data_IF_887225659018
#
_entry.id   IF_887225659018
#
_cell.length_a   1.000
_cell.length_b   1.000
_cell.length_c   1.000
_cell.angle_alpha   90.00
_cell.angle_beta   90.00
_cell.angle_gamma   90.00
#
_symmetry.space_group_name_H-M   'P 1'
#
loop_
_entity.id
_entity.type
_entity.pdbx_description
1 polymer ?
#
# COMPACT_ATOMS: atom_id res chain seq x y z
N UNK A 1 12.67 -7.00 -3.52
CA UNK A 1 11.09 -7.17 -3.87
C UNK A 1 10.51 -7.17 -2.38
N UNK A 2 9.70 -6.23 -2.08
CA UNK A 2 9.10 -5.91 -1.20
C UNK A 2 7.35 -5.85 -1.10
N UNK A 3 6.77 -6.69 -0.71
CA UNK A 3 5.34 -6.82 -0.81
C UNK A 3 4.52 -6.71 0.57
N UNK A 4 4.42 -5.73 0.80
CA UNK A 4 3.61 -4.75 1.80
C UNK A 4 1.90 -5.37 1.22
N UNK A 5 1.17 -6.12 2.82
CA UNK A 5 -0.18 -6.43 1.93
C UNK A 5 -1.51 -5.46 2.99
N UNK A 6 -0.74 -5.48 4.21
CA UNK A 6 -1.38 -4.58 5.07
C UNK A 6 -0.80 -3.58 5.70
N UNK A 7 -1.78 -2.43 6.10
CA UNK A 7 -1.33 -1.00 6.91
C UNK A 7 -2.15 -1.11 8.16
N UNK A 8 -1.42 -0.57 8.98
CA UNK A 8 -1.91 -0.27 10.51
C UNK A 8 -2.22 1.12 10.70
N UNK A 9 -1.31 2.11 9.99
CA UNK A 9 -1.64 3.57 10.29
C UNK A 9 -0.06 4.61 10.31
N UNK A 10 -0.54 5.36 10.43
CA UNK A 10 0.16 6.75 9.77
C UNK A 10 0.72 7.34 11.08
N UNK A 11 1.96 7.84 11.58
CA UNK A 11 2.33 8.90 12.50
C UNK A 11 3.68 9.80 12.14
N UNK A 12 3.00 11.07 11.81
CA UNK A 12 4.18 11.94 11.57
C UNK A 12 5.39 11.53 10.31
N UNK A 13 4.32 10.90 9.42
CA UNK A 13 5.04 10.48 8.07
C UNK A 13 5.31 9.37 8.21
N UNK A 14 5.22 8.76 9.06
CA UNK A 14 5.86 7.65 9.17
C UNK A 14 4.78 6.44 8.97
N UNK A 15 4.52 5.52 8.21
CA UNK A 15 3.64 3.97 8.05
C UNK A 15 4.12 2.68 8.67
N UNK A 16 3.14 2.25 9.22
CA UNK A 16 3.32 1.28 9.98
C UNK A 16 3.15 -0.16 9.26
N UNK A 17 3.35 -0.70 8.03
CA UNK A 17 2.74 -1.76 7.50
C UNK A 17 3.39 -3.23 7.95
N UNK A 18 2.72 -4.53 7.52
CA UNK A 18 2.88 -5.40 8.33
C UNK A 18 3.08 -7.00 7.40
N UNK A 19 3.65 -8.27 7.20
CA UNK A 19 3.46 -9.11 6.49
C UNK A 19 2.44 -10.16 7.09
N UNK A 20 2.76 -11.03 6.29
CA UNK A 20 1.69 -12.40 7.10
C UNK A 20 2.01 -12.83 8.19
N UNK A 21 1.10 -12.89 9.14
CA UNK A 21 1.88 -13.89 10.73
C UNK A 21 2.19 -15.28 9.82
N UNK A 22 3.66 -16.15 10.10
CA UNK A 22 3.86 -16.90 10.17
C UNK A 22 4.07 -17.76 10.88
N UNK A 23 4.22 -18.73 11.21
CA UNK A 23 4.54 -19.67 12.51
C UNK A 23 5.73 -20.60 12.22
N UNK A 24 7.09 -19.88 13.48
CA UNK A 24 8.30 -19.80 13.01
C UNK A 24 8.49 -21.25 14.58
N UNK A 25 9.32 -22.48 14.60
CA UNK A 25 9.78 -22.96 15.73
C UNK A 25 8.52 -23.01 16.80
N UNK A 26 7.17 -23.23 16.16
CA UNK A 26 6.10 -23.63 17.01
C UNK A 26 5.94 -22.33 17.92
N UNK A 27 5.70 -21.35 17.37
CA UNK A 27 5.62 -19.81 17.53
C UNK A 27 5.38 -18.88 16.17
N UNK A 28 3.76 -18.21 16.84
CA UNK A 28 3.21 -16.96 15.58
C UNK A 28 4.65 -15.88 15.55
N UNK A 29 5.01 -15.39 14.19
CA UNK A 29 5.84 -14.41 14.26
C UNK A 29 5.20 -13.63 13.13
N UNK A 30 5.14 -12.25 13.52
CA UNK A 30 4.66 -11.07 12.45
C UNK A 30 5.79 -10.36 12.06
N UNK A 31 6.15 -10.30 10.83
CA UNK A 31 6.99 -9.25 10.37
C UNK A 31 6.39 -7.66 10.06
N UNK A 32 7.11 -7.04 11.07
CA UNK A 32 6.24 -5.13 10.92
C UNK A 32 7.55 -4.76 10.43
N UNK A 33 7.16 -3.38 9.55
CA UNK A 33 8.25 -2.21 9.27
C UNK A 33 7.33 -1.21 9.45
N UNK A 34 8.07 0.13 10.01
CA UNK A 34 7.99 1.29 10.08
C UNK A 34 8.65 2.04 8.75
N UNK A 35 8.24 2.52 7.84
CA UNK A 35 8.27 3.51 6.72
C UNK A 35 8.66 4.94 6.49
N UNK A 36 9.15 5.14 6.42
CA UNK A 36 9.24 7.01 6.44
C UNK A 36 9.62 7.79 5.37
N UNK A 37 9.35 8.44 4.36
CA UNK A 37 9.71 9.18 3.27
C UNK A 37 10.34 10.60 3.74
N UNK A 38 12.21 10.44 3.81
CA UNK A 38 12.77 11.61 4.47
C UNK A 38 12.37 12.81 3.45
N UNK A 39 13.31 13.99 4.01
CA UNK A 39 13.05 14.71 3.32
C UNK A 39 14.18 15.34 1.99
N UNK A 40 14.44 14.26 1.55
CA UNK A 40 15.66 14.26 0.34
C UNK A 40 14.80 13.21 -0.89
N UNK A 41 13.91 12.81 -0.27
CA UNK A 41 12.82 11.77 -1.30
C UNK A 41 13.16 10.28 -0.95
N UNK A 42 14.37 10.09 -0.20
CA UNK A 42 14.38 8.73 0.20
C UNK A 42 13.53 8.12 0.94
N UNK A 43 13.87 6.88 1.35
CA UNK A 43 13.02 5.93 2.87
C UNK A 43 14.06 5.75 3.89
N UNK A 44 13.49 5.86 4.79
CA UNK A 44 14.08 5.13 5.97
C UNK A 44 13.02 4.57 6.26
N UNK A 45 13.91 3.00 6.60
CA UNK A 45 13.10 2.01 7.26
C UNK A 45 13.15 1.83 8.90
N UNK A 46 12.21 0.66 9.33
CA UNK A 46 12.63 -0.06 10.50
C UNK A 46 12.25 -0.90 10.61
N UNK A 47 12.46 -2.33 10.97
CA UNK A 47 11.57 -3.75 10.84
C UNK A 47 12.37 -4.54 12.38
N UNK A 48 10.96 -4.95 12.12
CA UNK A 48 11.49 -5.92 13.46
C UNK A 48 10.29 -7.26 13.47
N UNK A 49 10.35 -8.37 14.39
CA UNK A 49 9.28 -9.39 14.18
C UNK A 49 8.59 -8.90 15.61
N UNK A 50 6.89 -8.58 15.37
CA UNK A 50 6.46 -9.35 16.66
C UNK A 50 6.36 -10.54 17.36
N UNK A 51 5.84 -11.13 18.30
CA UNK A 51 5.73 -9.91 19.30
C UNK A 51 6.82 -9.95 20.02
N UNK A 52 8.18 -10.85 19.54
CA UNK A 52 8.88 -10.90 20.20
C UNK A 52 10.10 -9.57 20.35
N UNK A 53 9.98 -8.72 19.05
CA UNK A 53 10.85 -7.27 18.88
C UNK A 53 11.54 -7.45 19.30
N UNK A 54 12.61 -8.15 19.52
CA UNK A 54 14.20 -8.26 20.36
C UNK A 54 15.18 -8.00 19.46
N UNK A 55 15.19 -7.76 17.94
CA UNK A 55 15.77 -7.03 17.24
C UNK A 55 15.85 -6.08 16.18
N UNK A 56 16.06 -5.08 15.27
CA UNK A 56 15.35 -4.34 14.60
C UNK A 56 16.83 -3.96 13.41
N UNK A 57 16.12 -4.06 12.62
CA UNK A 57 17.06 -3.91 11.12
C UNK A 57 16.44 -2.53 10.76
N UNK A 58 17.56 -1.32 10.89
CA UNK A 58 16.69 0.19 10.66
C UNK A 58 17.91 0.76 10.17
N UNK A 59 17.24 1.64 8.78
CA UNK A 59 18.04 2.72 8.15
C UNK A 59 17.72 4.52 8.23
N UNK A 60 18.00 4.81 8.37
CA UNK A 60 17.95 6.46 8.44
C UNK A 60 16.99 6.88 9.56
N UNK A 61 16.40 5.89 10.49
CA UNK A 61 15.95 6.14 11.73
C UNK A 61 17.23 6.13 12.82
N UNK A 62 17.08 7.23 13.57
CA UNK A 62 17.80 7.57 14.80
C UNK A 62 17.29 6.57 16.15
N UNK A 63 18.09 6.22 16.85
CA UNK A 63 18.25 5.43 18.31
C UNK A 63 16.80 5.55 19.04
N UNK A 64 16.80 7.31 19.38
CA UNK A 64 15.87 7.89 20.08
C UNK A 64 14.06 7.88 19.23
N UNK A 65 14.75 7.63 17.77
CA UNK A 65 13.34 7.52 17.58
C UNK A 65 12.71 5.76 17.09
N UNK A 66 13.53 5.14 17.05
CA UNK A 66 13.26 3.55 17.51
C UNK A 66 12.87 3.18 18.56
N UNK A 67 13.34 3.56 19.83
CA UNK A 67 12.65 4.09 20.98
C UNK A 67 11.52 4.23 20.48
N UNK A 68 10.33 5.27 20.08
CA UNK A 68 9.35 6.00 19.80
C UNK A 68 8.64 4.84 19.08
N UNK A 69 9.12 3.91 17.72
CA UNK A 69 8.46 3.00 17.41
C UNK A 69 8.46 1.83 17.92
N UNK A 70 9.11 1.51 18.95
CA UNK A 70 9.12 0.34 19.64
C UNK A 70 7.86 0.63 20.49
N UNK A 71 7.88 1.65 21.40
CA UNK A 71 6.85 2.03 22.47
C UNK A 71 5.29 1.63 21.47
N UNK A 72 5.15 2.35 20.18
CA UNK A 72 4.02 2.68 19.59
C UNK A 72 4.09 1.58 18.96
N UNK A 73 4.32 0.07 19.17
CA UNK A 73 4.40 -1.17 18.42
C UNK A 73 3.94 -1.79 19.72
N UNK A 74 4.68 -1.47 21.02
CA UNK A 74 3.94 -2.10 22.26
C UNK A 74 2.14 -1.79 22.65
N UNK A 75 2.21 -0.50 22.29
CA UNK A 75 0.74 0.14 22.81
C UNK A 75 -0.16 -0.47 21.68
N UNK A 76 0.38 -0.97 20.48
CA UNK A 76 -0.75 -1.03 19.72
C UNK A 76 -0.76 -2.57 19.20
N UNK A 77 0.37 -3.33 20.03
CA UNK A 77 0.74 -5.13 20.13
C UNK A 77 -0.66 -5.87 19.65
N UNK A 78 -1.48 -5.65 20.59
CA UNK A 78 -2.69 -6.39 20.69
C UNK A 78 -3.73 -6.27 19.48
N UNK A 79 -3.75 -5.23 19.28
CA UNK A 79 -4.91 -4.95 17.87
C UNK A 79 -4.51 -5.47 16.71
N UNK A 80 -2.57 -4.80 16.29
CA UNK A 80 -2.36 -5.33 15.45
C UNK A 80 -2.22 -6.82 15.14
N UNK A 81 -2.08 -7.75 16.28
CA UNK A 81 -1.95 -8.80 16.46
C UNK A 81 -3.50 -9.71 15.82
N UNK A 82 -4.46 -9.01 16.45
CA UNK A 82 -5.88 -9.33 16.42
C UNK A 82 -6.23 -9.28 14.85
N UNK A 83 -5.81 -7.93 14.09
CA UNK A 83 -6.33 -7.98 12.72
C UNK A 83 -5.38 -8.83 11.87
N UNK A 84 -4.09 -8.96 11.83
CA UNK A 84 -3.44 -9.63 11.49
C UNK A 84 -3.60 -11.00 11.66
N UNK A 85 -4.37 -11.90 12.72
CA UNK A 85 -5.53 -12.97 12.55
C UNK A 85 -6.26 -13.11 11.63
N UNK A 86 -6.91 -12.06 11.94
CA UNK A 86 -8.32 -11.89 10.93
C UNK A 86 -8.09 -12.52 9.53
N UNK A 87 -6.60 -12.03 9.06
CA UNK A 87 -6.00 -11.98 7.58
C UNK A 87 -5.36 -13.75 7.28
N UNK A 88 -5.65 -14.27 8.94
CA UNK A 88 -4.69 -15.72 8.82
C UNK A 88 -4.92 -16.72 7.39
N UNK A 89 -4.57 -16.86 6.82
CA UNK A 89 -4.86 -18.13 5.74
C UNK A 89 -5.96 -17.63 4.26
N UNK A 90 -6.08 -16.34 4.32
CA UNK A 90 -6.96 -16.02 3.48
C UNK A 90 -6.17 -16.35 1.86
N UNK A 91 -5.26 -16.27 1.93
CA UNK A 91 -4.18 -16.46 0.46
C UNK A 91 -4.02 -17.27 -0.16
N UNK A 92 -4.26 -18.41 0.75
CA UNK A 92 -4.43 -20.14 0.22
C UNK A 92 -4.33 -20.44 -1.56
N UNK A 93 -5.26 -19.48 -1.71
CA UNK A 93 -6.10 -19.45 -3.36
C UNK A 93 -5.35 -18.13 -4.32
N UNK A 94 -4.44 -17.09 -3.55
CA UNK A 94 -4.44 -15.95 -4.34
C UNK A 94 -3.47 -16.25 -4.78
N UNK A 95 -2.89 -15.98 -6.67
CA UNK A 95 -1.66 -15.71 -7.23
C UNK A 95 -1.23 -14.37 -6.96
N UNK A 96 0.02 -14.50 -6.75
CA UNK A 96 0.46 -13.36 -6.37
C UNK A 96 1.42 -12.10 -7.63
N UNK A 97 0.81 -11.22 -8.13
CA UNK A 97 1.19 -10.94 -9.21
C UNK A 97 2.48 -9.94 -9.38
N UNK A 98 3.47 -10.10 -9.57
CA UNK A 98 4.37 -8.59 -8.99
C UNK A 98 4.43 -7.83 -10.23
N UNK A 99 4.29 -6.56 -9.86
CA UNK A 99 4.15 -5.36 -10.52
C UNK A 99 5.38 -4.09 -10.33
N UNK A 100 6.48 -4.20 -10.95
CA UNK A 100 7.48 -3.26 -10.98
C UNK A 100 6.99 -1.77 -11.30
N UNK A 101 7.65 -0.89 -9.93
CA UNK A 101 7.49 0.52 -10.80
C UNK A 101 8.87 0.93 -10.70
N UNK A 102 8.79 2.06 -11.43
CA UNK A 102 10.16 3.08 -11.06
C UNK A 102 9.97 3.83 -9.74
N UNK A 103 11.48 4.19 -9.26
CA UNK A 103 10.97 4.92 -8.14
C UNK A 103 9.99 6.35 -7.96
N UNK A 104 10.12 7.08 -9.08
CA UNK A 104 9.42 8.01 -8.96
C UNK A 104 7.98 7.42 -9.06
N UNK A 105 7.22 6.59 -9.64
CA UNK A 105 5.93 5.91 -9.63
C UNK A 105 5.75 5.90 -8.18
N UNK A 106 6.39 4.99 -7.59
CA UNK A 106 6.07 4.61 -6.16
C UNK A 106 6.07 5.83 -5.41
N UNK A 107 6.83 6.62 -5.29
CA UNK A 107 6.46 7.83 -4.57
C UNK A 107 5.24 8.13 -4.27
N UNK A 108 5.15 8.50 -6.01
CA UNK A 108 3.45 8.97 -6.26
C UNK A 108 2.48 8.58 -5.47
N UNK A 109 2.57 6.60 -5.70
CA UNK A 109 1.41 6.03 -5.24
C UNK A 109 1.38 5.96 -3.37
N UNK A 110 2.91 6.03 -2.78
CA UNK A 110 2.99 6.41 -1.81
C UNK A 110 2.42 7.74 -1.28
N UNK A 111 2.26 8.60 -1.47
CA UNK A 111 2.27 9.71 -1.62
C UNK A 111 0.36 10.31 -1.56
N UNK A 112 -0.55 9.37 -2.94
CA UNK A 112 -1.41 9.17 -2.70
C UNK A 112 -1.78 8.53 -2.10
N UNK A 113 -1.63 7.24 -1.79
CA UNK A 113 -2.26 6.74 -0.47
C UNK A 113 -2.23 7.24 0.73
N UNK A 114 -0.96 8.20 1.23
CA UNK A 114 -1.02 9.04 2.47
C UNK A 114 -2.24 10.05 2.19
N UNK A 115 -2.65 10.27 1.44
CA UNK A 115 -3.87 11.36 1.24
C UNK A 115 -5.02 10.90 1.19
N UNK A 116 -4.70 10.07 0.68
CA UNK A 116 -6.23 9.36 0.81
C UNK A 116 -6.87 8.39 2.62
N UNK A 117 -5.63 7.88 3.14
CA UNK A 117 -5.76 7.26 4.37
C UNK A 117 -5.33 5.88 4.46
N UNK A 118 -4.92 5.40 2.86
CA UNK A 118 -4.91 4.29 2.68
C UNK A 118 -3.65 3.34 2.75
N UNK A 119 -3.30 2.39 2.65
CA UNK A 119 -2.61 1.33 2.73
C UNK A 119 -1.74 1.57 1.52
N UNK A 120 -0.52 1.41 0.71
CA UNK A 120 -0.39 1.70 -0.86
C UNK A 120 -1.14 0.30 -1.36
N UNK A 121 -0.71 -1.15 -1.03
CA UNK A 121 -1.40 -1.94 -1.64
C UNK A 121 -2.95 -1.52 -1.78
N UNK A 122 -3.82 -1.39 -0.62
CA UNK A 122 -5.21 -1.47 -0.62
C UNK A 122 -5.64 -0.40 -1.68
N UNK A 123 -4.60 0.91 -1.81
CA UNK A 123 -4.10 2.27 -2.99
C UNK A 123 -4.78 1.47 -4.17
N UNK A 124 -3.90 0.80 -4.44
CA UNK A 124 -3.54 0.10 -5.93
C UNK A 124 -4.67 -0.93 -5.99
N UNK A 125 -5.04 -1.86 -5.57
CA UNK A 125 -6.32 -2.47 -5.37
C UNK A 125 -7.33 -1.79 -5.39
N UNK A 126 -7.58 -0.61 -4.92
CA UNK A 126 -8.80 0.41 -5.36
C UNK A 126 -9.04 0.99 -6.36
N UNK A 127 -6.90 1.39 -6.97
CA UNK A 127 -7.11 2.24 -7.99
C UNK A 127 -7.71 1.12 -9.25
N UNK A 128 -7.09 0.29 -9.53
CA UNK A 128 -7.29 -1.00 -10.47
C UNK A 128 -9.00 -1.52 -10.32
N UNK A 129 -9.40 -1.75 -9.38
CA UNK A 129 -11.07 -1.85 -9.19
C UNK A 129 -11.97 -0.59 -9.84
N UNK A 130 -11.53 0.68 -9.83
CA UNK A 130 -11.63 1.68 -10.65
C UNK A 130 -11.55 1.90 -11.73
N UNK A 131 -10.26 1.72 -11.81
CA UNK A 131 -10.20 1.35 -13.43
C UNK A 131 -10.30 0.78 -14.38
N UNK A 132 -10.81 -0.93 -13.66
CA UNK A 132 -11.75 -1.90 -14.21
C UNK A 132 -13.37 -1.16 -14.22
N UNK A 133 -13.80 -0.66 -13.58
CA UNK A 133 -14.86 -0.48 -13.55
C UNK A 133 -15.40 0.79 -14.64
N UNK A 134 -14.38 1.83 -14.85
CA UNK A 134 -14.24 3.18 -16.16
C UNK A 134 -14.17 2.07 -17.05
N UNK A 135 -13.02 0.76 -17.82
CA UNK A 135 -12.80 0.83 -18.90
C UNK A 135 -13.87 -0.21 -19.08
N UNK A 136 -14.97 -1.47 -18.26
CA UNK A 136 -16.22 -1.79 -18.53
C UNK A 136 -17.66 -0.55 -19.01
N UNK A 137 -17.40 0.70 -18.20
CA UNK A 137 -18.00 1.89 -18.43
C UNK A 137 -17.53 2.24 -20.14
N UNK A 138 -17.01 2.17 -20.78
CA UNK A 138 -16.51 2.93 -21.76
C UNK A 138 -16.60 1.87 -22.88
N UNK A 139 -16.24 0.10 -22.48
CA UNK A 139 -17.09 -1.02 -23.56
C UNK A 139 -18.67 -0.68 -23.32
N UNK A 140 -19.45 -0.52 -22.66
CA UNK A 140 -20.54 -0.71 -22.57
C UNK A 140 -20.98 0.81 -23.44
N UNK A 141 -20.45 2.03 -22.95
CA UNK A 141 -21.11 3.20 -23.65
C UNK A 141 -19.67 3.58 -24.30
N UNK A 142 -19.59 3.42 -25.76
CA UNK A 142 -18.26 3.77 -26.47
C UNK A 142 -18.56 5.23 -26.69
N UNK A 143 -17.94 5.65 -26.86
CA UNK A 143 -18.01 7.71 -27.15
C UNK A 143 -18.74 7.43 -28.89
N UNK A 144 -20.01 7.90 -28.86
CA UNK A 144 -20.43 7.80 -29.84
C UNK A 144 -19.34 8.30 -31.03
N UNK A 145 -19.76 8.65 -32.53
CA UNK A 145 -18.98 8.83 -33.36
C UNK A 145 -19.01 10.19 -33.23
N UNK A 146 -17.89 11.02 -33.14
CA UNK A 146 -17.71 12.21 -32.74
C UNK A 146 -18.70 12.66 -34.20
N UNK A 147 -19.99 13.45 -34.05
CA UNK A 147 -20.51 14.06 -35.12
C UNK A 147 -19.75 14.65 -36.02
N UNK A 148 -19.99 14.06 -37.34
CA UNK A 148 -18.85 14.29 -38.37
C UNK A 148 -19.55 15.92 -38.85
N UNK A 149 -18.69 16.82 -38.57
CA UNK A 149 -18.81 18.29 -39.05
C UNK A 149 -18.55 18.44 -40.46
N UNK A 150 -19.11 17.53 -41.64
CA UNK A 150 -18.85 17.02 -42.41
C UNK A 150 -20.41 16.98 -43.31
N UNK A 151 -21.19 18.48 -42.75
CA UNK A 151 -22.65 18.94 -43.57
C UNK A 151 -22.31 19.69 -44.80
N UNK A 152 -21.88 18.95 -46.15
CA UNK A 152 -21.67 19.96 -47.01
C UNK A 152 -22.84 20.69 -47.05
N UNK A 153 -22.69 21.63 -47.52
CA UNK A 153 -23.52 22.40 -48.69
C UNK A 153 -25.07 21.93 -49.32
N UNK A 154 -26.22 23.16 -49.14
CA UNK A 154 -26.50 23.58 -50.42
C UNK A 154 -28.03 24.34 -49.63
N UNK A 155 -28.00 24.88 -50.74
CA UNK A 155 -29.07 25.97 -51.66
C UNK A 155 -29.22 27.41 -51.53
N UNK A 156 -28.87 28.63 -52.43
CA UNK A 156 -29.60 28.43 -53.53
C UNK A 156 -30.73 29.66 -53.30
N UNK A 157 -31.25 30.55 -53.46
CA UNK A 157 -31.21 31.82 -54.64
C UNK A 157 -30.74 32.75 -54.59
#
# INVERSE_FOLDING_TARGET
MLLYDHFFGAYKNIYLDYDYPRTMDGHDELPVRFTRINTHGDHDTAETIAPACDSWDASGFTDAELVKLERFLADNMASLLAEAEQTRGDDAHMTTMDIEFTEWELLRILRASYLSGMAPGEFIVNAAANYMVELERDALCPAGPEADASGGASHEQ
#
